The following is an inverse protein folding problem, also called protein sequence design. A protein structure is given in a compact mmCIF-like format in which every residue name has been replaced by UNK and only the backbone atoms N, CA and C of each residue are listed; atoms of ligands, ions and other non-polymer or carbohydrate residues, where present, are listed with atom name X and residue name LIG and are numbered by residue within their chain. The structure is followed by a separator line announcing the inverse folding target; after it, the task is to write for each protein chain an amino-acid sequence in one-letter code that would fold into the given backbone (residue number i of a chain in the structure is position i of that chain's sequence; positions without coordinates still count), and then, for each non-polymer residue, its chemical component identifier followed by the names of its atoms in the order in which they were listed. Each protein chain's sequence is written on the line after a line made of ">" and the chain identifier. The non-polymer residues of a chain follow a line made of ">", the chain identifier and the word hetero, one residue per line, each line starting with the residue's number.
data_IF_823550664047
#
_entry.id   IF_823550664047
#
_cell.length_a   1.000
_cell.length_b   1.000
_cell.length_c   1.000
_cell.angle_alpha   90.00
_cell.angle_beta   90.00
_cell.angle_gamma   90.00
#
_symmetry.space_group_name_H-M   'P 1'
#
loop_
_entity.id
_entity.type
_entity.pdbx_description
1 polymer ?
#
# COMPACT_ATOMS: atom_id res chain seq x y z
N UNK A 1 5.07 9.06 25.49
CA UNK A 1 5.13 10.26 24.59
C UNK A 1 3.39 9.50 24.37
N UNK A 2 2.57 10.91 24.50
CA UNK A 2 1.46 11.08 23.71
C UNK A 2 1.05 11.03 22.15
N UNK A 3 0.61 10.36 21.20
CA UNK A 3 0.84 10.18 20.05
C UNK A 3 0.17 11.92 19.61
N UNK A 4 0.82 12.68 18.95
CA UNK A 4 0.23 13.69 18.42
C UNK A 4 -0.92 13.61 17.64
N UNK A 5 -1.78 14.81 17.39
CA UNK A 5 -2.97 15.19 16.54
C UNK A 5 -2.67 14.21 15.38
N UNK A 6 -1.47 14.73 14.21
CA UNK A 6 -1.37 14.70 12.94
C UNK A 6 -1.16 13.18 13.12
N UNK A 7 -0.74 12.19 13.97
CA UNK A 7 0.07 10.97 13.83
C UNK A 7 -1.49 10.06 14.68
N UNK A 8 -2.38 10.91 14.71
CA UNK A 8 -3.35 10.31 15.30
C UNK A 8 -4.62 10.36 13.58
N UNK A 9 -4.35 11.51 13.38
CA UNK A 9 -5.20 11.39 11.47
C UNK A 9 -4.34 10.46 10.81
N UNK A 10 -3.18 10.56 10.85
CA UNK A 10 -2.01 9.53 9.76
C UNK A 10 -2.50 8.30 10.07
N UNK A 11 -2.69 7.55 11.45
CA UNK A 11 -3.18 6.56 11.60
C UNK A 11 -4.69 6.22 11.45
N UNK A 12 -5.80 6.78 11.14
CA UNK A 12 -6.85 6.48 10.89
C UNK A 12 -6.67 6.19 9.32
N UNK A 13 -6.10 7.67 8.75
CA UNK A 13 -5.54 7.60 6.64
C UNK A 13 -4.99 6.17 6.53
N UNK A 14 -4.01 5.21 7.20
CA UNK A 14 -3.65 4.27 6.99
C UNK A 14 -4.76 2.91 7.56
N UNK A 15 -5.36 2.94 8.15
CA UNK A 15 -6.64 2.25 8.55
C UNK A 15 -7.33 2.29 7.61
N UNK A 16 -7.74 3.32 6.99
CA UNK A 16 -9.03 3.18 5.72
C UNK A 16 -8.41 2.90 4.52
N UNK A 17 -6.75 2.75 4.16
CA UNK A 17 -6.05 2.48 3.08
C UNK A 17 -6.11 0.64 3.30
N UNK A 18 -5.53 0.48 4.54
CA UNK A 18 -5.89 -1.03 4.76
C UNK A 18 -6.94 -1.75 4.53
N UNK A 19 -8.10 -0.99 4.86
CA UNK A 19 -9.60 -1.53 4.91
C UNK A 19 -9.68 -1.63 3.34
N UNK A 20 -9.79 -0.80 2.80
CA UNK A 20 -9.49 -0.44 1.04
C UNK A 20 -8.81 -1.86 0.25
N UNK A 21 -8.18 -2.00 1.32
CA UNK A 21 -6.83 -3.06 0.73
C UNK A 21 -7.50 -4.85 0.36
N UNK A 22 -8.11 -4.66 2.11
CA UNK A 22 -8.66 -5.92 2.51
C UNK A 22 -9.95 -6.28 1.58
N UNK A 23 -10.71 -5.62 0.66
CA UNK A 23 -11.90 -6.00 0.09
C UNK A 23 -11.24 -5.84 -1.53
N UNK A 24 -10.01 -5.15 -1.52
CA UNK A 24 -9.51 -5.59 -3.40
C UNK A 24 -9.21 -4.26 -3.98
N UNK A 25 -9.70 -3.34 -2.98
CA UNK A 25 -9.98 -1.78 -3.65
C UNK A 25 -8.79 -1.12 -3.54
N UNK A 26 -7.74 -1.67 -4.10
CA UNK A 26 -6.36 -1.08 -4.50
C UNK A 26 -6.21 0.24 -5.24
N UNK A 27 -7.44 0.32 -6.49
CA UNK A 27 -7.16 1.49 -7.69
C UNK A 27 -7.73 2.38 -6.54
N UNK A 28 -8.95 2.01 -5.97
CA UNK A 28 -9.28 3.01 -4.79
C UNK A 28 -8.68 3.75 -3.79
N UNK A 29 -7.85 2.58 -3.32
CA UNK A 29 -6.64 3.80 -2.33
C UNK A 29 -5.79 4.27 -2.84
N UNK A 30 -5.24 3.32 -4.00
CA UNK A 30 -4.45 4.56 -4.61
C UNK A 30 -4.80 6.25 -5.10
N UNK A 31 -5.94 5.72 -5.77
CA UNK A 31 -6.54 7.23 -6.47
C UNK A 31 -6.95 8.38 -5.00
N UNK A 32 -7.25 7.47 -4.10
CA UNK A 32 -7.66 8.92 -2.88
C UNK A 32 -6.25 8.63 -2.06
N UNK A 33 -5.26 8.10 -1.99
CA UNK A 33 -4.08 8.17 -0.86
C UNK A 33 -2.71 8.38 -1.58
N UNK A 34 -3.00 8.37 -2.66
CA UNK A 34 -1.16 8.48 -3.82
C UNK A 34 -1.35 9.95 -3.63
N UNK A 35 -0.11 10.87 -3.57
CA UNK A 35 0.29 12.41 -4.41
C UNK A 35 0.53 11.97 -5.25
N UNK A 36 0.12 12.94 -6.56
CA UNK A 36 0.41 12.80 -8.16
C UNK A 36 1.86 12.64 -8.29
N UNK A 37 2.74 13.13 -7.28
CA UNK A 37 5.15 12.83 -7.55
C UNK A 37 4.64 11.80 -6.80
N UNK A 38 4.36 10.45 -6.43
CA UNK A 38 4.62 9.72 -5.36
C UNK A 38 5.63 8.82 -5.68
N UNK A 39 6.67 8.04 -4.95
CA UNK A 39 7.58 7.54 -5.21
C UNK A 39 7.02 5.94 -4.69
N UNK A 40 7.30 4.96 -5.59
CA UNK A 40 6.95 3.69 -4.99
C UNK A 40 8.11 2.51 -4.97
N UNK A 41 8.71 2.37 -3.94
CA UNK A 41 9.28 1.43 -4.17
C UNK A 41 9.26 -0.38 -3.94
N UNK A 42 9.56 -0.95 -4.36
CA UNK A 42 9.10 -2.63 -4.50
C UNK A 42 11.26 -3.04 -4.05
N UNK A 43 11.10 -3.21 -2.85
CA UNK A 43 12.45 -3.40 -2.47
C UNK A 43 13.45 -2.38 -2.74
N UNK A 44 14.22 -3.59 -2.99
CA UNK A 44 15.72 -2.53 -3.41
C UNK A 44 15.53 -1.72 -5.00
N UNK A 45 14.59 -1.99 -5.99
CA UNK A 45 14.83 -1.57 -7.07
C UNK A 45 14.04 -0.13 -7.46
N UNK A 46 14.26 0.62 -8.38
CA UNK A 46 14.15 1.96 -8.83
C UNK A 46 13.02 1.91 -8.54
N UNK A 47 12.55 3.12 -8.02
CA UNK A 47 11.00 3.76 -8.15
C UNK A 47 9.88 3.81 -8.97
N UNK A 48 8.82 3.23 -8.87
CA UNK A 48 7.63 3.63 -9.79
C UNK A 48 7.69 5.03 -9.56
N UNK A 49 7.22 6.01 -10.33
CA UNK A 49 7.40 7.64 -10.01
C UNK A 49 6.28 8.14 -10.68
N UNK A 50 4.99 8.66 -10.05
CA UNK A 50 4.26 9.18 -10.35
C UNK A 50 3.00 8.26 -10.13
N UNK A 51 1.67 9.12 -9.60
CA UNK A 51 0.49 8.52 -9.50
C UNK A 51 0.13 7.36 -10.68
N UNK A 52 -0.18 8.07 -12.02
CA UNK A 52 -0.71 7.79 -12.65
C UNK A 52 -0.13 6.30 -13.53
N UNK A 53 1.57 6.70 -12.96
CA UNK A 53 1.88 5.29 -13.69
C UNK A 53 1.98 4.36 -12.34
N UNK A 54 1.89 4.46 -11.87
CA UNK A 54 1.82 3.31 -10.61
C UNK A 54 0.07 2.78 -10.76
N UNK A 55 -1.10 3.62 -11.03
CA UNK A 55 -2.02 3.38 -11.25
C UNK A 55 -2.11 2.32 -12.37
N UNK A 56 -1.35 2.65 -13.54
CA UNK A 56 -1.50 1.83 -14.80
C UNK A 56 -1.02 0.90 -14.64
N UNK A 57 0.30 0.58 -14.06
CA UNK A 57 0.97 -0.63 -13.82
C UNK A 57 -0.03 -1.92 -12.92
N UNK A 58 -0.59 -0.93 -11.67
CA UNK A 58 -1.56 -2.04 -10.63
C UNK A 58 -2.95 -2.34 -11.64
N UNK A 59 -3.69 -1.47 -12.61
CA UNK A 59 -4.60 -1.78 -13.20
C UNK A 59 -4.09 -2.95 -14.46
N UNK A 60 -2.83 -3.48 -14.61
CA UNK A 60 -2.12 -4.29 -15.86
C UNK A 60 -1.96 -5.59 -14.53
N UNK A 61 -1.59 -5.47 -14.07
CA UNK A 61 -1.94 -6.63 -12.31
C UNK A 61 -2.79 -7.48 -11.95
N UNK A 62 -4.04 -6.35 -12.17
CA UNK A 62 -5.39 -6.27 -11.30
C UNK A 62 -6.04 -7.40 -13.17
N UNK A 63 -5.70 -6.67 -13.93
CA UNK A 63 -6.22 -7.28 -15.47
C UNK A 63 -5.80 -8.91 -15.28
N UNK A 64 -4.54 -9.43 -15.17
CA UNK A 64 -4.28 -10.95 -14.83
C UNK A 64 -4.69 -11.30 -13.58
N UNK A 65 -5.71 -10.77 -12.75
CA UNK A 65 -5.83 -11.60 -11.59
C UNK A 65 -7.10 -12.23 -11.94
N UNK A 66 -7.53 -13.72 -11.20
CA UNK A 66 -7.91 -14.18 -11.46
C UNK A 66 -8.63 -15.17 -10.20
N UNK A 67 -8.30 -14.95 -8.83
CA UNK A 67 -8.44 -15.17 -7.55
C UNK A 67 -8.25 -14.36 -7.11
N UNK A 68 -8.60 -13.56 -5.70
CA UNK A 68 -8.35 -12.75 -4.98
C UNK A 68 -8.34 -13.30 -3.67
N UNK A 69 -7.59 -13.83 -2.63
CA UNK A 69 -7.62 -14.69 -1.54
C UNK A 69 -7.41 -14.05 -0.42
N UNK A 70 -6.72 -12.27 -0.48
CA UNK A 70 -7.35 -11.43 0.54
C UNK A 70 -5.69 -10.33 0.35
N UNK A 71 -5.64 -9.71 1.38
CA UNK A 71 -5.10 -8.74 1.88
C UNK A 71 -5.34 -8.70 3.51
N UNK A 72 -3.99 -9.40 4.43
CA UNK A 72 -4.58 -9.54 5.44
C UNK A 72 -3.16 -9.15 6.48
N UNK A 73 -3.31 -7.69 7.27
CA UNK A 73 -2.81 -6.70 7.78
C UNK A 73 -2.33 -7.64 9.44
N UNK A 74 -1.00 -7.97 9.62
CA UNK A 74 -0.48 -9.23 10.62
C UNK A 74 -0.25 -8.03 11.61
N UNK A 75 0.41 -6.76 11.50
CA UNK A 75 0.43 -6.10 12.58
C UNK A 75 0.12 -4.69 12.05
N UNK A 76 0.00 -3.43 13.08
CA UNK A 76 -0.06 -1.98 12.36
C UNK A 76 -1.67 -1.91 12.19
N UNK A 77 -1.73 -0.76 11.55
CA UNK A 77 -0.85 0.42 11.42
C UNK A 77 -0.59 0.81 12.92
N UNK A 78 1.03 1.46 12.62
CA UNK A 78 1.73 1.89 13.35
C UNK A 78 2.03 3.49 12.69
N UNK A 79 2.32 4.04 13.64
CA UNK A 79 2.52 5.95 13.23
C UNK A 79 3.98 6.02 14.26
N UNK A 80 4.51 6.64 13.09
CA UNK A 80 5.54 7.87 13.78
C UNK A 80 6.23 9.03 13.25
N UNK A 81 5.80 10.19 13.31
CA UNK A 81 5.75 11.35 12.59
C UNK A 81 4.70 11.62 12.06
N UNK A 82 5.85 11.70 10.35
CA UNK A 82 4.67 11.61 9.10
C UNK A 82 4.48 10.38 8.03
N UNK A 83 5.77 9.13 9.26
CA UNK A 83 5.39 7.69 8.65
C UNK A 83 4.78 6.91 9.37
N UNK A 84 3.94 6.05 8.35
CA UNK A 84 3.03 4.73 8.95
C UNK A 84 3.61 3.33 7.97
N UNK A 85 3.32 2.41 9.25
CA UNK A 85 3.64 1.49 9.15
C UNK A 85 2.90 -0.21 9.13
N UNK A 86 2.90 -1.28 8.19
CA UNK A 86 2.35 -2.21 8.71
C UNK A 86 3.13 -3.26 8.31
N UNK A 87 2.42 -4.53 8.75
CA UNK A 87 2.83 -5.79 8.08
C UNK A 87 1.63 -6.74 7.44
N UNK A 88 1.87 -7.04 6.27
CA UNK A 88 0.88 -7.85 5.19
C UNK A 88 0.84 -8.81 5.18
N UNK A 89 -0.02 -9.98 4.42
CA UNK A 89 0.04 -11.14 4.04
C UNK A 89 -1.03 -10.70 2.62
N UNK A 90 -0.50 -10.73 1.66
CA UNK A 90 -1.20 -10.56 0.26
C UNK A 90 -1.44 -12.18 -0.35
N UNK A 91 -2.46 -12.43 -0.96
CA UNK A 91 -2.58 -13.80 -1.82
C UNK A 91 -3.91 -13.82 -3.21
N UNK A 92 -2.96 -13.93 -4.33
CA UNK A 92 -3.60 -13.63 -5.29
C UNK A 92 -3.38 -14.95 -6.06
N UNK A 93 -4.95 -15.66 -7.22
CA UNK A 93 -3.94 -16.14 -8.66
C UNK A 93 -3.93 -15.34 -9.86
N UNK A 94 -2.77 -15.88 -10.74
CA UNK A 94 -3.15 -14.96 -12.05
C UNK A 94 -3.29 -15.89 -13.16
N UNK A 95 -3.88 -14.83 -14.48
CA UNK A 95 -4.08 -16.38 -15.31
C UNK A 95 -3.35 -17.08 -16.39
N UNK A 96 -2.04 -17.32 -15.87
CA UNK A 96 -0.95 -17.93 -16.49
C UNK A 96 -0.83 -19.00 -15.40
N UNK A 97 -1.76 -18.88 -14.55
CA UNK A 97 -2.04 -20.29 -13.32
C UNK A 97 -0.93 -19.99 -11.87
N UNK A 98 -0.14 -19.35 -12.16
CA UNK A 98 0.94 -18.70 -11.08
C UNK A 98 -0.13 -18.14 -9.75
N UNK A 99 0.04 -18.79 -7.99
CA UNK A 99 -0.52 -18.83 -7.08
C UNK A 99 0.48 -17.66 -6.63
N UNK A 100 0.62 -16.04 -6.03
CA UNK A 100 1.20 -15.27 -5.52
C UNK A 100 0.63 -15.08 -4.39
N UNK A 101 1.89 -15.22 -3.22
CA UNK A 101 1.98 -15.13 -1.96
C UNK A 101 3.10 -13.75 -1.06
N UNK A 102 2.72 -12.11 -0.98
CA UNK A 102 3.80 -11.85 -0.45
C UNK A 102 2.96 -11.49 0.83
N UNK A 103 4.37 -11.58 1.66
CA UNK A 103 4.85 -10.97 2.91
C UNK A 103 5.14 -10.14 3.06
N UNK A 104 4.99 -8.78 3.39
CA UNK A 104 5.74 -7.61 2.97
C UNK A 104 5.41 -6.73 4.70
N UNK A 105 6.44 -6.30 4.66
CA UNK A 105 6.55 -4.72 5.79
C UNK A 105 5.94 -3.41 4.88
N UNK A 106 5.05 -2.74 4.97
CA UNK A 106 4.90 -1.15 4.38
C UNK A 106 5.42 -0.44 5.00
N UNK A 107 6.30 0.52 4.16
CA UNK A 107 6.54 2.05 4.97
C UNK A 107 5.62 2.91 4.39
N UNK A 108 4.50 3.73 4.49
CA UNK A 108 4.48 4.88 3.87
C UNK A 108 4.51 6.55 4.67
N UNK A 109 5.03 7.58 3.80
CA UNK A 109 5.55 8.60 4.28
C UNK A 109 4.37 9.82 3.27
N UNK A 110 4.00 10.86 4.74
CA UNK A 110 2.73 11.02 3.95
C UNK A 110 3.04 12.65 4.28
N UNK A 111 1.89 13.95 3.57
CA UNK A 111 2.02 14.99 3.24
C UNK A 111 1.02 15.54 3.03
N UNK A 112 0.54 16.31 3.71
CA UNK A 112 -0.89 17.23 2.83
C UNK A 112 -2.01 15.80 3.08
N UNK A 113 -1.76 15.06 3.78
CA UNK A 113 -2.89 13.54 3.95
C UNK A 113 -2.76 12.64 2.88
N UNK A 114 -1.73 12.80 1.90
CA UNK A 114 -1.66 12.02 1.33
C UNK A 114 0.02 11.41 1.13
N UNK A 115 0.31 9.82 0.56
CA UNK A 115 0.90 9.44 0.19
C UNK A 115 2.45 9.94 -0.34
N UNK A 116 3.34 9.99 -0.26
CA UNK A 116 4.34 10.89 -1.05
C UNK A 116 5.81 10.07 -1.73
N UNK A 117 5.94 9.28 -0.39
CA UNK A 117 6.73 7.85 -0.96
C UNK A 117 6.25 6.44 -0.13
N UNK A 118 6.31 5.34 -0.92
CA UNK A 118 5.73 4.36 -0.43
C UNK A 118 6.91 3.11 -0.57
N UNK A 119 7.36 2.09 0.46
CA UNK A 119 8.19 0.99 0.24
C UNK A 119 7.75 -0.28 1.00
N UNK A 120 7.76 -1.19 -0.05
CA UNK A 120 7.63 -3.12 0.30
C UNK A 120 8.72 -3.48 0.62
N UNK A 121 8.70 -4.17 1.95
CA UNK A 121 10.59 -4.58 2.13
C UNK A 121 9.71 -6.00 2.41
N UNK A 122 10.38 -6.66 1.23
CA UNK A 122 10.14 -8.51 1.31
C UNK A 122 11.91 -9.41 1.03
N UNK A 123 11.39 -10.00 1.30
CA UNK A 123 13.10 -11.05 0.99
C UNK A 123 12.84 -11.49 -0.63
#
# INVERSE_FOLDING_TARGET
>A
MSVTTQEQELLEKANEVVALLAEGQFINAMETYLADDVKLFEGNNPAKEGKAFCIAEEEKLLSTVTAFHGYNVTSGPAVSGDTTFYEAVMEFDTNDGTKHRFEQAVRTQWKDGKIVNERYYHA
#
